data_IF_151621498872
#
_entry.id   IF_151621498872
#
_cell.length_a   1.000
_cell.length_b   1.000
_cell.length_c   1.000
_cell.angle_alpha   90.00
_cell.angle_beta   90.00
_cell.angle_gamma   90.00
#
_symmetry.space_group_name_H-M   'P 1'
#
loop_
_entity.id
_entity.type
_entity.pdbx_description
1 polymer ?
#
# COMPACT_ATOMS: atom_id res chain seq x y z
N UNK A 1 5.90 12.55 -26.39
CA UNK A 1 5.68 12.11 -25.53
C UNK A 1 7.23 11.90 -24.70
N UNK A 2 7.83 11.85 -24.08
CA UNK A 2 9.45 11.39 -23.31
C UNK A 2 8.13 9.92 -22.56
N UNK A 3 9.01 8.76 -23.21
CA UNK A 3 8.68 7.70 -22.21
C UNK A 3 9.50 7.01 -21.48
N UNK A 4 9.38 6.03 -20.44
CA UNK A 4 9.90 5.94 -19.06
C UNK A 4 10.02 4.12 -19.67
N UNK A 5 11.00 3.96 -19.16
CA UNK A 5 11.11 2.22 -19.65
C UNK A 5 11.82 2.12 -18.26
N UNK A 6 11.11 0.85 -17.51
CA UNK A 6 10.97 -0.06 -16.64
C UNK A 6 11.67 -1.09 -16.36
N UNK A 7 12.54 -1.27 -15.79
CA UNK A 7 13.17 -2.56 -15.37
C UNK A 7 13.25 -3.54 -13.83
N UNK A 8 12.11 -4.70 -14.44
CA UNK A 8 12.07 -5.27 -12.93
C UNK A 8 13.42 -6.07 -12.21
N UNK A 9 13.97 -5.73 -10.79
CA UNK A 9 15.11 -6.44 -10.78
C UNK A 9 15.00 -6.39 -9.73
N UNK A 10 15.90 -7.59 -9.06
CA UNK A 10 16.06 -7.69 -7.24
C UNK A 10 17.13 -7.23 -6.98
N UNK A 11 17.56 -6.32 -6.12
CA UNK A 11 18.32 -5.78 -5.57
C UNK A 11 18.72 -5.50 -4.11
N UNK A 12 19.68 -5.43 -3.53
CA UNK A 12 19.98 -5.61 -1.99
C UNK A 12 19.79 -4.14 -1.39
N UNK A 13 19.02 -4.45 -0.41
CA UNK A 13 17.83 -3.10 0.37
C UNK A 13 19.69 -2.05 0.83
N UNK A 14 20.94 -2.26 1.10
CA UNK A 14 21.78 -1.82 1.22
C UNK A 14 22.35 -0.84 0.08
N UNK A 15 22.08 -1.17 -1.04
CA UNK A 15 22.22 -0.22 -2.23
C UNK A 15 21.29 0.77 -2.30
N UNK A 16 20.50 0.97 -1.93
CA UNK A 16 19.12 1.58 -1.82
C UNK A 16 19.39 3.38 -1.46
N UNK A 17 19.87 4.15 -1.66
CA UNK A 17 19.22 5.30 -0.28
C UNK A 17 18.41 5.61 -0.54
N UNK A 18 17.34 6.80 0.51
CA UNK A 18 16.27 7.25 0.40
C UNK A 18 16.18 8.49 -0.40
N UNK A 19 15.25 9.12 -0.95
CA UNK A 19 14.89 10.11 -1.39
C UNK A 19 15.43 11.61 -0.81
N UNK A 20 16.71 11.84 -0.52
CA UNK A 20 15.90 13.41 0.41
C UNK A 20 15.02 14.26 -0.51
N UNK A 21 14.72 14.40 -1.01
CA UNK A 21 13.57 15.52 -1.33
C UNK A 21 11.75 14.86 -1.45
N UNK A 22 11.72 13.72 -1.00
CA UNK A 22 10.49 13.36 -0.71
C UNK A 22 9.42 14.47 -0.40
N UNK A 23 8.52 14.46 -0.92
CA UNK A 23 7.53 15.60 -0.21
C UNK A 23 6.97 15.41 1.49
N UNK A 24 6.82 14.49 1.46
CA UNK A 24 6.23 13.99 2.77
C UNK A 24 7.81 13.72 3.88
N UNK A 25 9.17 14.20 3.50
CA UNK A 25 10.22 13.89 4.11
C UNK A 25 10.42 13.20 5.70
N UNK A 26 10.84 13.45 6.77
CA UNK A 26 11.65 12.62 7.64
C UNK A 26 9.83 11.88 8.44
N UNK A 27 9.26 12.27 8.43
CA UNK A 27 7.68 11.62 8.60
C UNK A 27 7.24 10.38 8.28
N UNK A 28 8.15 9.98 7.06
CA UNK A 28 7.85 8.59 6.16
C UNK A 28 8.52 8.09 7.47
N UNK A 29 9.39 8.10 8.42
CA UNK A 29 10.11 7.14 9.09
C UNK A 29 9.59 6.80 10.63
N UNK A 30 8.24 7.62 11.11
CA UNK A 30 7.72 7.67 12.22
C UNK A 30 6.42 6.08 12.03
N UNK A 31 6.95 5.69 13.17
CA UNK A 31 6.56 4.12 13.62
C UNK A 31 5.07 4.75 14.17
N UNK A 32 4.03 4.59 12.97
CA UNK A 32 2.74 4.89 14.03
C UNK A 32 2.14 3.48 13.36
N UNK A 33 0.20 3.79 13.69
CA UNK A 33 -0.26 2.55 13.30
C UNK A 33 -0.30 1.46 12.14
N UNK A 34 -0.48 2.36 10.95
CA UNK A 34 -0.94 2.17 9.81
C UNK A 34 0.65 1.41 9.19
N UNK A 35 1.63 2.12 10.12
CA UNK A 35 3.31 1.16 9.64
C UNK A 35 3.76 -0.03 9.88
N UNK A 36 3.15 0.11 11.54
CA UNK A 36 2.96 -1.18 12.24
C UNK A 36 2.24 -2.25 11.22
N UNK A 37 1.00 -2.06 11.04
CA UNK A 37 0.63 -2.82 10.02
C UNK A 37 0.87 -2.99 8.93
N UNK A 38 1.48 -1.93 7.93
CA UNK A 38 2.34 -2.32 6.91
C UNK A 38 3.41 -3.42 7.56
N UNK A 39 4.15 -3.51 8.33
CA UNK A 39 5.25 -4.40 8.10
C UNK A 39 4.79 -5.49 9.04
N UNK A 40 3.57 -5.91 9.16
CA UNK A 40 2.73 -6.98 9.67
C UNK A 40 2.23 -7.70 8.19
N UNK A 41 1.44 -6.89 7.30
CA UNK A 41 1.44 -7.11 6.05
C UNK A 41 2.14 -7.90 5.08
N UNK A 42 3.85 -7.04 5.02
CA UNK A 42 5.01 -7.38 4.40
C UNK A 42 5.52 -8.44 5.09
N UNK A 43 5.55 -8.70 6.31
CA UNK A 43 5.96 -10.34 6.83
C UNK A 43 4.81 -11.36 6.61
N UNK A 44 3.45 -10.98 6.33
CA UNK A 44 2.45 -12.23 5.67
C UNK A 44 2.36 -12.28 4.37
N UNK A 45 2.74 -11.31 3.43
CA UNK A 45 2.27 -11.16 1.91
C UNK A 45 3.77 -10.97 1.20
N UNK A 46 4.71 -10.70 2.23
CA UNK A 46 5.68 -9.86 1.24
C UNK A 46 5.67 -8.76 0.54
N UNK A 47 6.47 -8.49 -0.33
CA UNK A 47 6.74 -7.19 -1.05
C UNK A 47 5.67 -7.21 -2.06
N UNK A 48 4.30 -6.87 -1.93
CA UNK A 48 3.14 -6.94 -3.05
C UNK A 48 3.49 -5.82 -4.27
N UNK A 49 4.11 -4.71 -3.48
CA UNK A 49 4.24 -3.52 -4.65
C UNK A 49 5.73 -3.45 -4.80
N UNK A 50 6.47 -3.53 -6.02
CA UNK A 50 7.97 -2.93 -6.34
C UNK A 50 8.23 -1.85 -5.79
N UNK A 51 9.19 -1.71 -5.58
CA UNK A 51 10.37 -0.23 -5.65
C UNK A 51 10.11 0.25 -6.93
N UNK A 52 10.29 1.73 -7.06
CA UNK A 52 10.46 2.64 -8.18
C UNK A 52 11.94 3.17 -7.94
N UNK A 53 13.10 2.64 -8.50
CA UNK A 53 14.35 3.19 -8.27
C UNK A 53 14.84 3.73 -9.50
N UNK A 54 15.95 4.77 -9.58
CA UNK A 54 16.84 5.44 -10.47
C UNK A 54 18.27 4.59 -10.21
N UNK A 55 19.40 4.31 -11.13
CA UNK A 55 20.57 4.14 -10.96
C UNK A 55 21.16 5.12 -10.63
N UNK A 56 22.22 5.57 -9.67
CA UNK A 56 23.07 6.73 -9.31
C UNK A 56 24.04 6.74 -10.30
N UNK A 57 24.49 7.59 -10.87
CA UNK A 57 25.35 8.04 -12.33
C UNK A 57 26.99 8.02 -11.30
N UNK A 58 27.63 7.30 -12.13
CA UNK A 58 28.76 7.06 -11.31
C UNK A 58 29.34 6.00 -9.97
N UNK A 59 28.13 5.26 -9.66
CA UNK A 59 28.21 4.64 -8.58
C UNK A 59 27.59 3.25 -9.20
N UNK A 60 28.23 2.02 -9.69
CA UNK A 60 27.49 0.64 -9.78
C UNK A 60 26.71 0.10 -8.73
N UNK A 61 25.62 0.00 -9.20
CA UNK A 61 24.78 -0.96 -8.38
C UNK A 61 24.46 0.01 -7.33
N UNK A 62 24.51 1.30 -7.58
CA UNK A 62 23.76 1.93 -6.33
C UNK A 62 22.37 2.61 -6.74
N UNK A 63 21.73 2.69 -6.02
CA UNK A 63 19.54 3.08 -6.52
C UNK A 63 19.49 4.56 -5.58
N UNK A 64 18.75 5.24 -6.21
CA UNK A 64 18.12 6.08 -5.41
C UNK A 64 16.83 5.75 -5.50
N UNK A 65 16.23 5.92 -4.79
CA UNK A 65 14.39 5.66 -4.32
C UNK A 65 13.77 6.57 -4.94
N UNK A 66 12.78 6.57 -5.87
CA UNK A 66 11.60 7.72 -6.44
C UNK A 66 10.25 6.70 -5.65
N UNK A 67 9.78 5.63 -5.55
CA UNK A 67 8.43 5.34 -4.94
C UNK A 67 8.56 4.15 -3.88
N UNK A 68 7.77 4.58 -2.73
CA UNK A 68 7.79 3.47 -1.83
C UNK A 68 8.90 3.50 -0.39
N UNK A 69 8.90 4.52 -0.08
CA UNK A 69 9.67 5.09 1.27
C UNK A 69 9.49 4.31 2.73
N UNK A 70 8.31 4.09 2.75
CA UNK A 70 7.85 3.53 4.12
C UNK A 70 7.45 1.90 3.90
N UNK A 71 7.82 1.16 2.40
CA UNK A 71 7.83 0.14 2.26
C UNK A 71 9.63 -0.37 2.72
N UNK A 72 10.57 0.96 2.09
CA UNK A 72 11.65 0.54 2.42
C UNK A 72 12.06 0.53 3.92
N UNK A 73 11.51 1.63 4.81
CA UNK A 73 11.97 2.00 6.10
C UNK A 73 11.52 0.17 6.59
N UNK A 74 9.90 0.10 6.30
CA UNK A 74 9.72 -1.48 7.11
C UNK A 74 10.44 -2.39 6.73
N UNK A 75 11.46 -2.66 5.83
CA UNK A 75 11.96 -3.58 5.44
C UNK A 75 13.57 -3.32 5.58
N UNK A 76 14.02 -2.44 6.05
CA UNK A 76 14.92 -2.10 6.79
C UNK A 76 14.90 -2.65 8.15
N UNK A 77 13.68 -2.50 8.82
CA UNK A 77 13.40 -2.52 10.76
C UNK A 77 12.89 -4.56 10.49
N UNK A 78 12.50 -4.95 9.67
CA UNK A 78 12.39 -6.00 9.28
C UNK A 78 13.65 -7.21 8.94
N UNK A 79 14.45 -6.19 8.86
CA UNK A 79 16.20 -7.49 8.53
C UNK A 79 16.34 -7.82 7.10
N UNK A 80 14.97 -7.33 5.87
CA UNK A 80 15.29 -8.18 4.69
C UNK A 80 16.59 -7.44 3.85
N UNK A 81 17.21 -8.55 3.62
CA UNK A 81 18.27 -8.72 2.27
C UNK A 81 18.04 -7.75 0.88
N UNK A 82 17.09 -8.05 0.35
CA UNK A 82 16.51 -8.10 -1.30
C UNK A 82 15.58 -7.44 -1.04
N UNK A 83 14.65 -6.58 -2.48
CA UNK A 83 14.09 -5.92 -2.60
C UNK A 83 13.79 -6.26 -4.08
N UNK A 84 12.34 -6.43 -4.18
CA UNK A 84 11.71 -6.24 -5.63
C UNK A 84 11.84 -4.70 -6.23
N UNK A 85 12.32 -4.29 -7.28
CA UNK A 85 12.05 -2.73 -7.86
C UNK A 85 11.91 -2.64 -9.35
N UNK A 86 11.30 -1.77 -9.76
CA UNK A 86 11.56 -1.55 -10.78
C UNK A 86 12.44 -0.15 -10.97
N UNK A 87 13.46 -0.35 -11.48
CA UNK A 87 14.70 0.21 -12.52
C UNK A 87 13.92 1.22 -13.96
N UNK A 88 14.27 2.50 -13.55
CA UNK A 88 14.46 3.38 -14.48
C UNK A 88 15.20 3.23 -15.58
N UNK A 89 15.17 2.56 -16.82
CA UNK A 89 16.59 2.71 -17.81
C UNK A 89 16.99 4.07 -18.33
N UNK A 90 16.24 4.92 -18.26
CA UNK A 90 16.96 6.14 -18.77
C UNK A 90 17.23 7.36 -17.70
N UNK A 91 18.27 8.12 -18.07
CA UNK A 91 19.10 9.19 -17.36
C UNK A 91 17.76 10.12 -16.80
N UNK A 92 17.18 10.15 -15.55
CA UNK A 92 16.30 11.24 -15.75
C UNK A 92 16.89 12.30 -14.00
N UNK A 93 16.58 13.29 -14.76
CA UNK A 93 17.17 14.35 -14.02
C UNK A 93 16.22 14.12 -12.76
N UNK A 94 16.24 15.79 -11.27
CA UNK A 94 15.59 15.78 -10.51
C UNK A 94 14.34 16.49 -10.69
N UNK A 95 13.82 16.90 -12.06
CA UNK A 95 12.95 17.51 -11.80
C UNK A 95 11.87 16.37 -12.40
N UNK A 96 12.54 15.59 -13.32
CA UNK A 96 12.02 13.87 -14.12
C UNK A 96 11.39 13.28 -12.88
N UNK A 97 12.44 13.13 -12.00
CA UNK A 97 12.08 12.17 -10.53
C UNK A 97 11.10 12.80 -9.75
N UNK A 98 10.48 14.17 -9.82
CA UNK A 98 9.71 14.40 -9.04
C UNK A 98 7.80 14.43 -9.86
N UNK A 99 8.36 14.76 -11.16
CA UNK A 99 7.25 14.66 -11.87
C UNK A 99 7.04 12.78 -12.22
N UNK A 100 7.93 11.66 -11.88
CA UNK A 100 7.46 10.48 -11.72
C UNK A 100 6.95 10.40 -10.56
N UNK A 101 7.35 10.86 -9.52
CA UNK A 101 6.89 10.49 -7.67
C UNK A 101 5.28 10.85 -8.07
N UNK A 102 4.97 12.11 -9.03
CA UNK A 102 4.09 12.96 -8.57
C UNK A 102 2.47 12.01 -9.03
N UNK A 103 3.06 11.58 -10.87
CA UNK A 103 2.05 10.43 -11.22
C UNK A 103 2.21 9.34 -10.76
N UNK A 104 3.16 8.73 -9.98
CA UNK A 104 2.61 7.16 -9.37
C UNK A 104 1.76 7.35 -8.23
N UNK A 105 1.46 8.46 -7.59
CA UNK A 105 0.82 9.02 -6.36
C UNK A 105 -0.71 9.11 -7.32
N UNK A 106 -0.62 10.41 -7.94
CA UNK A 106 -1.88 10.52 -8.79
C UNK A 106 -2.87 9.59 -9.32
N UNK A 107 -2.72 9.18 -9.71
CA UNK A 107 -2.67 7.69 -10.96
C UNK A 107 -3.45 6.54 -10.33
N UNK A 108 -3.13 6.55 -8.79
CA UNK A 108 -3.92 5.32 -8.30
C UNK A 108 -5.37 5.98 -7.74
N UNK A 109 -6.12 5.19 -8.66
CA UNK A 109 -7.62 5.47 -8.06
C UNK A 109 -7.95 4.35 -6.59
N UNK A 110 -8.14 4.24 -5.68
CA UNK A 110 -9.02 3.66 -4.67
C UNK A 110 -10.18 3.20 -4.80
N UNK A 111 -10.08 1.74 -4.45
CA UNK A 111 -11.59 1.25 -4.41
C UNK A 111 -12.42 1.55 -3.49
N UNK A 112 -13.71 2.45 -4.52
CA UNK A 112 -14.31 2.85 -3.03
C UNK A 112 -15.18 2.42 -1.84
N UNK A 113 -15.83 3.22 -1.06
CA UNK A 113 -16.27 1.99 -0.07
C UNK A 113 -17.27 0.78 -0.52
N UNK A 114 -17.83 0.77 -1.31
CA UNK A 114 -18.70 -0.36 -2.18
C UNK A 114 -17.88 -1.62 -2.80
N UNK A 115 -16.56 -1.38 -3.04
CA UNK A 115 -15.80 -2.26 -3.66
C UNK A 115 -15.07 -2.51 -2.42
N UNK A 116 -14.53 -2.03 -1.63
CA UNK A 116 -13.87 -2.27 -0.60
C UNK A 116 -14.74 -3.47 0.29
N UNK A 117 -16.25 -3.18 0.16
CA UNK A 117 -16.76 -4.00 1.46
C UNK A 117 -17.48 -5.22 0.43
N UNK A 118 -17.12 -5.29 -0.84
CA UNK A 118 -17.29 -6.62 -1.72
C UNK A 118 -16.28 -7.69 -1.52
N UNK A 119 -14.73 -6.68 -1.94
CA UNK A 119 -13.55 -7.48 -1.38
C UNK A 119 -13.49 -7.96 0.28
N UNK A 120 -14.66 -7.58 0.90
CA UNK A 120 -14.52 -7.85 2.39
C UNK A 120 -15.65 -9.17 2.38
N UNK A 121 -16.77 -9.28 2.03
CA UNK A 121 -17.39 -10.70 1.86
C UNK A 121 -17.30 -11.47 2.33
N UNK A 122 -16.18 -12.42 1.87
CA UNK A 122 -15.64 -13.61 2.77
C UNK A 122 -14.57 -13.52 4.10
N UNK A 123 -14.28 -12.64 4.41
CA UNK A 123 -13.75 -12.11 5.70
C UNK A 123 -14.85 -11.56 6.50
N UNK A 124 -15.90 -10.78 6.20
CA UNK A 124 -16.77 -10.75 7.12
C UNK A 124 -17.45 -12.07 8.08
N UNK A 125 -17.92 -12.82 6.74
CA UNK A 125 -18.76 -14.42 7.04
C UNK A 125 -17.69 -14.93 8.01
N UNK A 126 -16.89 -14.86 7.39
CA UNK A 126 -15.29 -15.80 7.96
C UNK A 126 -15.49 -15.24 9.69
N UNK A 127 -15.27 -13.53 10.18
CA UNK A 127 -15.49 -13.37 11.20
C UNK A 127 -16.98 -13.13 11.91
N UNK A 128 -17.32 -13.54 11.32
CA UNK A 128 -18.86 -13.63 11.59
C UNK A 128 -19.08 -15.18 12.72
N UNK A 129 -18.80 -16.19 11.82
CA UNK A 129 -18.30 -17.27 12.53
C UNK A 129 -17.97 -17.80 13.48
N UNK A 130 -16.38 -16.93 13.32
CA UNK A 130 -14.90 -16.71 14.29
C UNK A 130 -15.54 -16.13 15.66
N UNK A 131 -16.20 -15.04 15.94
CA UNK A 131 -16.48 -14.82 16.47
C UNK A 131 -18.21 -14.63 17.26
N UNK A 132 -19.05 -15.41 16.83
CA UNK A 132 -20.03 -15.50 17.27
C UNK A 132 -20.92 -14.48 16.94
N UNK A 133 -20.69 -13.87 15.56
CA UNK A 133 -21.43 -12.12 15.40
C UNK A 133 -21.16 -11.21 16.68
N UNK A 134 -19.97 -11.14 17.22
CA UNK A 134 -19.77 -10.28 18.53
C UNK A 134 -19.02 -9.11 17.71
N UNK A 135 -19.74 -8.07 17.74
CA UNK A 135 -19.30 -7.07 16.67
C UNK A 135 -18.21 -6.40 17.06
N UNK A 136 -18.23 -6.14 18.04
CA UNK A 136 -16.83 -4.94 18.83
C UNK A 136 -15.33 -6.15 18.78
N UNK A 137 -15.61 -7.64 18.76
CA UNK A 137 -14.42 -8.22 18.19
C UNK A 137 -13.83 -8.67 16.66
N UNK A 138 -14.92 -8.56 16.08
CA UNK A 138 -15.29 -8.47 14.52
C UNK A 138 -14.59 -7.23 13.92
N UNK A 139 -14.74 -6.03 14.86
CA UNK A 139 -14.30 -4.46 13.94
C UNK A 139 -12.95 -4.58 14.33
N UNK A 140 -12.29 -4.95 16.11
CA UNK A 140 -11.01 -4.99 16.47
C UNK A 140 -10.59 -5.50 15.44
N UNK A 141 -10.55 -7.19 14.49
CA UNK A 141 -9.89 -8.12 14.06
C UNK A 141 -9.86 -7.45 12.59
N UNK A 142 -10.80 -6.71 12.40
CA UNK A 142 -11.04 -6.18 10.95
C UNK A 142 -9.98 -4.93 10.68
N UNK A 143 -9.99 -3.93 11.96
CA UNK A 143 -9.00 -2.85 12.33
C UNK A 143 -7.56 -3.64 12.12
N UNK A 144 -7.24 -4.96 12.62
CA UNK A 144 -5.71 -5.16 12.50
C UNK A 144 -5.54 -6.02 11.32
N UNK A 145 -6.34 -6.66 10.68
CA UNK A 145 -6.15 -7.56 9.37
C UNK A 145 -6.32 -6.33 8.19
N UNK A 146 -6.69 -5.39 8.32
CA UNK A 146 -7.05 -4.38 7.01
C UNK A 146 -5.82 -3.04 7.20
N UNK A 147 -6.21 -2.69 8.55
CA UNK A 147 -4.82 -1.58 8.71
C UNK A 147 -6.13 -0.18 8.70
N UNK A 148 -7.12 -0.22 8.71
CA UNK A 148 -8.50 0.70 8.36
C UNK A 148 -8.57 1.05 10.05
N UNK A 149 -8.86 2.39 9.85
CA UNK A 149 -9.37 3.07 11.55
C UNK A 149 -10.41 2.83 11.80
N UNK A 150 -11.14 2.52 13.37
CA UNK A 150 -11.85 2.32 13.62
C UNK A 150 -13.24 2.36 12.64
N UNK A 151 -13.83 3.57 12.91
CA UNK A 151 -14.95 4.17 11.98
C UNK A 151 -14.82 3.49 10.91
N UNK A 152 -13.92 3.81 10.07
CA UNK A 152 -14.03 2.80 8.70
C UNK A 152 -14.60 1.41 8.63
N UNK A 153 -14.27 0.45 9.58
CA UNK A 153 -13.69 -0.40 9.87
C UNK A 153 -15.23 -0.83 10.34
N UNK A 154 -15.93 0.42 11.09
CA UNK A 154 -17.20 -0.14 11.43
C UNK A 154 -18.46 0.47 10.54
N UNK A 155 -18.17 1.01 9.68
CA UNK A 155 -18.78 1.53 8.29
C UNK A 155 -18.93 0.40 7.27
N UNK A 156 -17.52 -0.31 7.64
CA UNK A 156 -17.75 -1.27 6.10
C UNK A 156 -18.24 -2.34 6.59
N UNK A 157 -18.43 -2.76 8.07
CA UNK A 157 -19.30 -4.04 9.08
C UNK A 157 -20.49 -3.43 8.67
N UNK A 158 -21.25 -2.26 8.85
CA UNK A 158 -22.21 -1.81 9.26
C UNK A 158 -23.20 -2.42 7.36
N UNK A 159 -22.33 -1.81 6.54
CA UNK A 159 -22.92 -2.45 5.34
C UNK A 159 -23.19 -3.64 5.09
N UNK A 160 -21.75 -4.09 5.24
CA UNK A 160 -21.71 -5.83 5.09
C UNK A 160 -22.82 -6.54 5.63
N UNK A 161 -23.80 -6.02 6.58
CA UNK A 161 -24.87 -6.61 7.57
C UNK A 161 -25.60 -6.71 6.46
N UNK A 162 -26.11 -5.74 5.47
CA UNK A 162 -27.35 -5.57 4.61
C UNK A 162 -27.45 -6.51 4.09
N UNK A 163 -29.14 -6.59 4.05
CA UNK A 163 -29.29 -8.00 3.24
C UNK A 163 -28.60 -7.81 1.59
N UNK A 164 -28.44 -9.29 1.09
CA UNK A 164 -27.79 -9.61 -0.11
C UNK A 164 -28.31 -8.67 -1.34
N UNK A 165 -29.59 -8.19 -1.60
CA UNK A 165 -30.54 -8.02 -2.73
C UNK A 165 -30.09 -6.18 -2.43
N UNK A 166 -30.04 -6.13 -1.09
CA UNK A 166 -29.79 -4.47 -1.16
C UNK A 166 -27.95 -4.20 -1.22
N UNK A 167 -27.40 -4.85 -1.02
CA UNK A 167 -26.00 -4.85 -0.88
C UNK A 167 -25.91 -4.81 -2.63
N UNK A 168 -25.89 -5.83 -3.57
CA UNK A 168 -26.17 -6.44 -4.68
C UNK A 168 -26.45 -4.83 -5.57
N UNK A 169 -27.36 -3.84 -5.11
CA UNK A 169 -28.13 -2.79 -5.74
C UNK A 169 -26.76 -1.96 -5.68
N UNK A 170 -25.76 -1.64 -4.41
CA UNK A 170 -25.27 -0.45 -5.07
C UNK A 170 -23.87 -0.88 -5.01
N UNK A 171 -23.50 -2.34 -5.39
CA UNK A 171 -22.35 -3.31 -6.08
C UNK A 171 -22.76 -2.51 -7.70
N UNK A 172 -24.04 -2.62 -8.15
CA UNK A 172 -24.12 -2.96 -9.81
C UNK A 172 -24.25 -1.36 -9.58
N UNK A 173 -24.33 -0.47 -9.33
CA UNK A 173 -24.98 0.82 -9.55
C UNK A 173 -23.56 1.57 -8.87
N UNK A 174 -22.40 0.65 -8.22
CA UNK A 174 -20.82 1.76 -7.79
C UNK A 174 -20.92 2.47 -7.22
N UNK A 175 -22.03 2.38 -6.24
CA UNK A 175 -22.66 3.95 -5.63
C UNK A 175 -21.10 4.06 -4.75
N UNK A 176 -20.97 5.73 -4.51
CA UNK A 176 -19.81 5.92 -3.54
C UNK A 176 -20.47 6.41 -2.01
N UNK A 177 -21.03 5.58 -1.28
CA UNK A 177 -21.42 5.56 0.17
C UNK A 177 -20.66 5.68 1.08
N UNK A 178 -20.85 6.86 1.62
CA UNK A 178 -19.96 7.11 3.23
C UNK A 178 -18.24 7.09 2.69
#
# INVERSE_FOLDING_TARGET
MKEYKFALKTIEISDIKPNPNNPRGLRVRYNDDQFSYLKRSIKQFGLLVPFVVQELEGEKKKYRLVDGERRYWALKELGSKTVSANVIIEKVDEDEVKNIMFHIHTNRVQWNPCQQCKALESLYEQLKIKFDKNEKKMEIELVKLTGTNKRTAKDRLNFLRWPMSIKQKAYDEDLDLF
#
